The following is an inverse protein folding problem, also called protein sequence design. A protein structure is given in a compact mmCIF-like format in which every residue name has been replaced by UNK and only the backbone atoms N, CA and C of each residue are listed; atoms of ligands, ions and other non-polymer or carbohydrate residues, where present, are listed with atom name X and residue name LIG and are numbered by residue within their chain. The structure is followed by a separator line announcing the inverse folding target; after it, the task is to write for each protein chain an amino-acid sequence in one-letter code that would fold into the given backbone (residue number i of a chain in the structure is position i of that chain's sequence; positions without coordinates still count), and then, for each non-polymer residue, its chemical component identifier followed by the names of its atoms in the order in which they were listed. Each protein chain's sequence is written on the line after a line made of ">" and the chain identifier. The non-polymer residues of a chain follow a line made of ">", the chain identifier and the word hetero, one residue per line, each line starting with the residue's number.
data_IF_236054701003
#
_entry.id   IF_236054701003
#
_cell.length_a   1.000
_cell.length_b   1.000
_cell.length_c   1.000
_cell.angle_alpha   90.00
_cell.angle_beta   90.00
_cell.angle_gamma   90.00
#
_symmetry.space_group_name_H-M   'P 1'
#
loop_
_entity.id
_entity.type
_entity.pdbx_description
1 polymer ?
#
# COMPACT_ATOMS: atom_id res chain seq x y z
N UNK A 1 -6.19 5.63 -27.48
CA UNK A 1 -6.71 5.12 -25.81
C UNK A 1 -5.58 5.27 -25.10
N UNK A 2 -4.40 5.40 -24.82
CA UNK A 2 -3.01 5.05 -24.62
C UNK A 2 -2.19 6.49 -24.88
N UNK A 3 -2.79 8.08 -25.47
CA UNK A 3 -1.66 9.08 -25.76
C UNK A 3 -1.68 9.28 -24.49
N UNK A 4 -0.23 9.80 -23.88
CA UNK A 4 -0.22 10.43 -23.09
C UNK A 4 0.08 11.88 -23.27
N UNK A 5 -0.13 12.74 -21.84
CA UNK A 5 -0.32 14.07 -22.51
C UNK A 5 1.24 14.65 -22.61
N UNK A 6 1.25 15.56 -23.53
CA UNK A 6 2.42 16.80 -23.78
C UNK A 6 2.94 17.18 -22.41
N UNK A 7 3.95 16.55 -21.73
CA UNK A 7 4.78 17.28 -20.40
C UNK A 7 6.00 17.39 -20.15
N UNK A 8 6.45 18.60 -19.40
CA UNK A 8 7.89 18.52 -19.37
C UNK A 8 8.14 17.36 -18.23
N UNK A 9 8.98 16.18 -18.65
CA UNK A 9 9.05 15.22 -17.96
C UNK A 9 10.34 16.21 -16.57
N UNK A 10 11.14 17.02 -16.64
CA UNK A 10 11.39 17.38 -15.91
C UNK A 10 10.59 18.08 -14.50
N UNK A 11 9.67 18.25 -14.46
CA UNK A 11 8.59 18.11 -13.30
C UNK A 11 8.56 17.54 -12.76
N UNK A 12 8.78 16.07 -13.10
CA UNK A 12 8.50 14.56 -12.19
C UNK A 12 9.74 14.48 -11.56
N UNK A 13 10.95 14.80 -12.78
CA UNK A 13 12.11 13.81 -12.40
C UNK A 13 12.54 14.74 -10.60
N UNK A 14 12.27 16.12 -10.59
CA UNK A 14 13.24 16.91 -9.48
C UNK A 14 12.08 16.41 -8.51
N UNK A 15 10.91 16.30 -8.01
CA UNK A 15 10.52 15.40 -6.47
C UNK A 15 11.12 13.98 -6.66
N UNK A 16 10.62 13.39 -7.49
CA UNK A 16 10.85 11.61 -7.70
C UNK A 16 12.75 12.14 -7.04
N UNK A 17 13.75 12.48 -7.16
CA UNK A 17 15.00 12.55 -7.15
C UNK A 17 15.02 13.00 -5.41
N UNK A 18 14.39 13.88 -5.20
CA UNK A 18 14.27 15.02 -3.96
C UNK A 18 13.69 13.95 -2.86
N UNK A 19 12.51 13.26 -3.66
CA UNK A 19 12.01 12.35 -2.42
C UNK A 19 13.08 11.18 -2.53
N UNK A 20 13.50 10.84 -3.15
CA UNK A 20 14.74 9.26 -3.19
C UNK A 20 15.95 9.52 -2.23
N UNK A 21 16.12 10.30 -2.34
CA UNK A 21 17.56 11.59 -1.57
C UNK A 21 16.99 11.47 -0.30
N UNK A 22 15.91 12.27 -0.04
CA UNK A 22 15.80 12.83 1.22
C UNK A 22 15.52 11.27 2.06
N UNK A 23 14.70 10.27 1.45
CA UNK A 23 13.89 9.33 2.25
C UNK A 23 15.35 8.62 2.68
N UNK A 24 16.45 8.43 1.72
CA UNK A 24 17.26 7.85 1.96
C UNK A 24 18.45 8.28 3.09
N UNK A 25 18.80 9.59 2.89
CA UNK A 25 19.16 10.44 3.58
C UNK A 25 18.80 10.38 5.68
N UNK A 26 17.77 10.53 5.37
CA UNK A 26 16.89 10.45 6.57
C UNK A 26 17.03 9.15 7.54
N UNK A 27 16.53 8.20 6.44
CA UNK A 27 17.07 6.71 6.90
C UNK A 27 18.29 6.62 7.20
N UNK A 28 19.17 6.96 6.31
CA UNK A 28 20.94 6.58 7.00
C UNK A 28 20.91 7.55 8.70
N UNK A 29 20.24 8.96 8.93
CA UNK A 29 20.05 8.97 10.28
C UNK A 29 19.02 8.42 11.31
N UNK A 30 18.60 8.15 10.66
CA UNK A 30 17.55 7.04 11.84
C UNK A 30 18.50 5.42 12.58
N UNK A 31 19.33 5.22 11.08
CA UNK A 31 19.73 4.05 11.29
C UNK A 31 21.01 4.49 12.43
N UNK A 32 22.12 5.64 12.02
CA UNK A 32 22.35 5.86 12.78
C UNK A 32 22.25 6.28 14.31
N UNK A 33 21.11 7.19 14.69
CA UNK A 33 20.99 7.49 15.93
C UNK A 33 20.35 5.98 16.82
N UNK A 34 19.93 5.28 15.75
CA UNK A 34 18.80 3.82 16.29
C UNK A 34 19.94 2.89 17.05
N UNK A 35 21.44 2.90 16.17
CA UNK A 35 22.46 1.99 16.38
C UNK A 35 22.95 2.86 17.68
N UNK A 36 23.21 4.42 18.00
CA UNK A 36 24.09 4.68 18.77
C UNK A 36 23.63 4.83 20.22
N UNK A 37 22.12 5.14 20.13
CA UNK A 37 21.15 4.89 21.33
C UNK A 37 20.74 3.80 21.31
N UNK A 38 20.92 2.83 21.03
CA UNK A 38 20.32 1.79 21.35
C UNK A 38 18.74 1.72 20.86
N UNK A 39 18.12 2.04 20.23
CA UNK A 39 16.58 2.49 20.31
C UNK A 39 15.84 1.43 18.92
N UNK A 40 15.79 0.04 19.56
CA UNK A 40 15.45 -0.58 18.34
C UNK A 40 13.73 -0.98 18.33
N UNK A 41 12.92 0.01 18.81
CA UNK A 41 11.41 -0.73 18.77
C UNK A 41 11.11 -1.65 19.96
N UNK A 42 9.94 -2.05 20.18
CA UNK A 42 9.43 -3.25 20.61
C UNK A 42 9.91 -4.57 19.28
N UNK A 43 10.68 -5.76 19.93
CA UNK A 43 10.99 -6.95 19.29
C UNK A 43 9.44 -7.35 18.59
N UNK A 44 8.25 -7.45 17.75
CA UNK A 44 7.77 -8.60 17.39
C UNK A 44 8.50 -9.67 17.06
N UNK A 45 7.86 -10.58 17.74
CA UNK A 45 8.44 -12.17 16.98
C UNK A 45 8.20 -12.67 15.80
N UNK A 46 9.04 -12.05 14.69
CA UNK A 46 9.52 -12.14 13.47
C UNK A 46 11.02 -13.11 13.88
N UNK A 47 11.39 -14.27 13.27
CA UNK A 47 12.26 -15.10 13.30
C UNK A 47 13.63 -14.20 13.38
N UNK A 48 13.86 -13.14 13.06
CA UNK A 48 15.22 -12.81 13.13
C UNK A 48 15.87 -12.12 14.49
N UNK A 49 16.71 -12.73 14.52
CA UNK A 49 17.40 -12.28 16.23
C UNK A 49 18.62 -11.36 15.64
N UNK A 50 18.10 -10.24 14.83
CA UNK A 50 18.62 -9.37 14.85
C UNK A 50 17.96 -8.05 15.39
N UNK A 51 18.53 -7.33 15.84
CA UNK A 51 18.65 -5.71 16.13
C UNK A 51 18.09 -4.81 15.48
N UNK A 52 16.86 -4.38 14.51
CA UNK A 52 16.18 -3.82 13.73
C UNK A 52 14.95 -3.08 13.90
N UNK A 53 15.80 -1.56 13.62
CA UNK A 53 14.92 -0.76 14.13
C UNK A 53 13.64 -0.01 12.93
N UNK A 54 11.96 0.12 13.64
CA UNK A 54 10.63 0.08 13.44
C UNK A 54 10.66 1.69 12.48
N UNK A 55 11.72 2.48 13.12
CA UNK A 55 11.43 4.03 12.85
C UNK A 55 11.54 4.47 11.64
N UNK A 56 11.90 3.90 10.53
CA UNK A 56 11.98 3.96 9.15
C UNK A 56 10.52 4.67 8.98
N UNK A 57 9.40 4.44 9.48
CA UNK A 57 8.31 5.14 9.35
C UNK A 57 8.42 6.88 8.96
N UNK A 58 9.08 7.39 10.58
CA UNK A 58 9.60 8.71 10.53
C UNK A 58 9.85 9.32 9.36
N UNK A 59 10.85 8.81 9.22
CA UNK A 59 11.63 9.20 7.30
C UNK A 59 10.95 9.36 6.40
N UNK A 60 10.09 8.62 5.96
CA UNK A 60 8.61 8.00 4.85
C UNK A 60 8.02 9.01 5.10
N UNK A 61 7.27 9.20 6.30
CA UNK A 61 6.43 10.53 6.60
C UNK A 61 6.53 11.76 6.59
N UNK A 62 8.36 11.99 7.13
CA UNK A 62 8.54 13.48 6.51
C UNK A 62 9.37 13.45 5.07
N UNK A 63 9.56 13.21 4.41
CA UNK A 63 9.71 12.52 3.20
C UNK A 63 8.65 13.34 2.32
N UNK A 64 7.69 12.19 2.24
CA UNK A 64 6.37 12.62 1.42
C UNK A 64 6.03 13.68 1.78
N UNK A 65 5.72 14.02 2.93
CA UNK A 65 5.32 15.57 3.39
C UNK A 65 5.42 16.77 3.18
N UNK A 66 7.14 16.45 3.42
CA UNK A 66 7.74 17.87 2.97
C UNK A 66 7.92 18.26 1.57
N UNK A 67 8.25 16.29 0.62
CA UNK A 67 8.31 17.20 -0.79
C UNK A 67 6.80 16.91 -1.24
N UNK A 68 5.68 16.87 -0.65
CA UNK A 68 4.54 17.11 -1.18
C UNK A 68 4.19 18.32 -1.12
N UNK A 69 4.37 19.23 0.29
CA UNK A 69 4.27 20.25 0.36
C UNK A 69 5.32 21.33 -0.70
N UNK A 70 6.21 20.79 -0.77
CA UNK A 70 6.86 21.49 -1.99
C UNK A 70 6.61 21.83 -3.68
N UNK A 71 5.85 20.58 -3.54
CA UNK A 71 5.48 20.35 -5.25
C UNK A 71 4.09 20.32 -5.18
N UNK A 72 3.02 20.62 -4.09
CA UNK A 72 1.69 20.09 -4.79
C UNK A 72 0.74 20.90 -3.86
N UNK A 73 0.07 21.83 -4.43
CA UNK A 73 -1.04 22.65 -4.19
C UNK A 73 -2.08 21.66 -3.09
N UNK A 74 -2.27 22.91 -1.95
CA UNK A 74 -3.18 22.17 -1.24
C UNK A 74 -4.67 22.86 -1.60
N UNK A 75 -5.74 21.51 -1.90
CA UNK A 75 -7.01 21.47 -2.16
C UNK A 75 -7.46 20.65 -1.12
N UNK A 76 -8.85 21.00 -0.73
CA UNK A 76 -9.56 19.71 -0.04
C UNK A 76 -9.21 18.64 0.12
N UNK A 77 -9.13 17.95 -1.13
CA UNK A 77 -8.98 16.76 -0.68
C UNK A 77 -7.58 16.15 -0.62
N UNK A 78 -6.60 17.07 -1.10
CA UNK A 78 -5.15 16.85 -0.93
C UNK A 78 -4.78 17.31 0.15
N UNK A 79 -5.65 18.05 1.24
CA UNK A 79 -5.03 18.88 2.70
C UNK A 79 -5.70 17.33 3.35
N UNK A 80 -7.35 16.60 2.98
CA UNK A 80 -7.41 15.54 3.98
C UNK A 80 -6.69 14.32 3.82
N UNK A 81 -5.94 14.14 2.33
CA UNK A 81 -4.66 13.04 2.45
C UNK A 81 -3.81 13.20 3.75
N UNK A 82 -3.32 14.64 3.85
CA UNK A 82 -2.12 15.22 4.26
C UNK A 82 -2.76 14.64 5.66
N UNK A 83 -3.65 15.07 6.36
CA UNK A 83 -4.63 14.85 7.74
C UNK A 83 -4.59 13.30 7.89
N UNK A 84 -5.18 12.72 6.84
CA UNK A 84 -5.62 11.38 7.33
C UNK A 84 -4.32 10.59 7.77
N UNK A 85 -2.89 10.79 6.46
CA UNK A 85 -2.12 9.59 6.37
C UNK A 85 -1.07 10.38 7.88
N UNK A 86 -1.08 11.74 8.37
CA UNK A 86 -0.30 11.69 9.58
C UNK A 86 -1.16 11.59 10.61
N UNK A 87 -2.64 11.34 10.89
CA UNK A 87 -3.46 10.44 11.71
C UNK A 87 -2.96 8.95 12.07
N UNK A 88 -3.01 8.26 10.77
CA UNK A 88 -2.09 7.40 10.52
C UNK A 88 -1.25 6.51 11.13
N UNK A 89 0.09 7.49 10.66
CA UNK A 89 1.21 7.79 11.26
C UNK A 89 1.65 7.45 12.55
N UNK A 90 0.58 8.70 13.35
CA UNK A 90 0.93 8.88 14.90
C UNK A 90 0.12 7.41 15.50
N UNK A 91 -1.15 7.06 14.80
CA UNK A 91 -1.76 5.80 15.49
C UNK A 91 -0.65 4.65 15.10
N UNK A 92 0.38 4.46 14.58
CA UNK A 92 1.22 3.23 14.20
C UNK A 92 2.29 3.46 14.95
N UNK A 93 3.03 4.63 15.16
CA UNK A 93 3.77 5.37 15.77
C UNK A 93 3.58 4.65 17.31
N UNK A 94 2.32 5.18 17.84
CA UNK A 94 1.82 5.13 19.13
C UNK A 94 1.85 3.17 19.11
N UNK A 95 1.31 2.26 17.89
CA UNK A 95 1.23 0.90 18.58
C UNK A 95 2.61 -0.04 17.93
N UNK A 96 3.68 0.40 17.03
CA UNK A 96 5.17 0.12 17.77
C UNK A 96 5.63 0.02 18.88
N UNK A 97 5.21 1.50 19.31
CA UNK A 97 5.72 1.61 21.02
C UNK A 97 4.65 0.83 21.85
N UNK A 98 3.37 0.60 21.86
CA UNK A 98 2.33 0.10 23.08
C UNK A 98 1.98 -1.19 22.56
N UNK A 99 1.96 -1.31 21.36
CA UNK A 99 1.29 -2.41 20.45
C UNK A 99 0.03 -2.85 20.75
N UNK A 100 -0.63 -2.00 20.49
CA UNK A 100 -2.32 -1.62 20.62
C UNK A 100 -2.92 -2.94 20.27
N UNK A 101 -4.14 -3.24 20.37
CA UNK A 101 -5.06 -4.19 20.06
C UNK A 101 -5.81 -4.11 18.82
N UNK A 102 -5.98 -5.43 18.60
CA UNK A 102 -6.33 -5.25 16.96
C UNK A 102 -7.94 -4.15 16.74
N UNK A 103 -8.33 -4.60 17.51
CA UNK A 103 -9.44 -3.30 18.15
C UNK A 103 -9.55 -2.14 18.39
N UNK A 104 -8.65 -1.66 18.41
CA UNK A 104 -8.34 -0.03 19.15
C UNK A 104 -7.51 0.92 17.83
N UNK A 105 -6.63 -0.75 17.03
CA UNK A 105 -6.22 0.18 15.57
C UNK A 105 -7.21 0.14 15.32
N UNK A 106 -8.51 -0.31 14.60
CA UNK A 106 -9.25 -0.26 13.71
C UNK A 106 -10.30 0.92 14.23
N UNK A 107 -10.60 1.14 15.26
CA UNK A 107 -11.25 2.26 16.01
C UNK A 107 -10.53 3.66 15.36
N UNK A 108 -9.12 3.72 15.38
CA UNK A 108 -8.36 4.70 14.99
C UNK A 108 -8.37 4.79 13.47
N UNK A 109 -7.82 4.08 12.93
CA UNK A 109 -8.71 3.94 11.54
C UNK A 109 -9.80 4.60 10.66
N UNK A 110 -10.70 3.36 11.20
CA UNK A 110 -11.83 4.52 11.34
C UNK A 110 -12.43 6.11 11.51
N UNK A 111 -11.80 6.38 12.61
CA UNK A 111 -11.53 7.46 12.62
C UNK A 111 -10.58 8.73 11.85
N UNK A 112 -9.48 8.19 11.80
CA UNK A 112 -8.74 8.76 10.82
C UNK A 112 -9.67 9.15 9.34
N UNK A 113 -10.22 8.02 8.90
CA UNK A 113 -10.45 7.84 7.64
C UNK A 113 -11.77 8.65 7.78
N UNK A 114 -12.73 8.11 8.66
CA UNK A 114 -13.94 9.12 8.58
C UNK A 114 -13.60 10.90 8.62
N UNK A 115 -12.82 11.32 8.87
CA UNK A 115 -11.75 12.68 9.00
C UNK A 115 -11.65 13.07 7.81
N UNK A 116 -11.12 12.48 7.17
CA UNK A 116 -10.34 12.48 5.90
C UNK A 116 -11.58 12.50 4.25
N UNK A 117 -12.36 11.44 4.83
CA UNK A 117 -13.80 11.30 3.68
C UNK A 117 -14.39 12.80 4.05
N UNK A 118 -15.11 13.00 5.51
CA UNK A 118 -15.65 14.59 5.46
C UNK A 118 -14.63 15.49 5.34
N UNK A 119 -13.39 15.76 4.85
CA UNK A 119 -12.40 17.05 4.32
C UNK A 119 -12.48 16.60 2.95
N UNK A 120 -13.18 15.95 2.52
CA UNK A 120 -13.59 15.71 1.17
C UNK A 120 -12.64 14.44 0.30
N UNK A 121 -11.94 13.96 0.88
CA UNK A 121 -11.44 12.94 0.01
C UNK A 121 -12.53 11.70 0.01
N UNK A 122 -12.83 11.49 -1.34
CA UNK A 122 -14.52 10.35 -1.18
C UNK A 122 -14.18 10.34 -3.28
N UNK A 123 -15.23 9.37 -3.14
CA UNK A 123 -14.92 8.43 -4.86
C UNK A 123 -15.75 9.47 -5.90
N UNK A 124 -17.04 9.64 -5.12
CA UNK A 124 -17.94 10.65 -5.92
C UNK A 124 -19.08 10.05 -6.65
N UNK A 125 -18.18 8.99 -7.79
CA UNK A 125 -18.36 8.63 -8.69
C UNK A 125 -17.62 7.20 -9.29
N UNK A 126 -18.35 5.95 -9.61
CA UNK A 126 -18.06 5.19 -10.41
C UNK A 126 -17.98 5.07 -11.62
N UNK A 127 -17.26 4.20 -12.90
CA UNK A 127 -17.69 3.94 -14.04
C UNK A 127 -18.57 2.66 -14.20
N UNK A 128 -19.43 2.94 -14.92
CA UNK A 128 -20.38 1.78 -15.02
C UNK A 128 -19.87 1.09 -15.91
N UNK A 129 -19.63 -0.61 -15.87
CA UNK A 129 -19.03 -1.55 -16.88
C UNK A 129 -19.91 -1.07 -18.45
N UNK A 130 -21.54 -0.69 -17.99
CA UNK A 130 -22.36 -0.51 -19.44
C UNK A 130 -22.27 0.57 -20.28
N UNK A 131 -21.62 1.57 -20.05
CA UNK A 131 -21.36 3.27 -20.11
C UNK A 131 -21.58 3.94 -19.44
N UNK A 132 -20.81 5.00 -19.19
CA UNK A 132 -20.90 6.27 -18.48
C UNK A 132 -20.57 5.71 -17.28
N UNK A 133 -21.16 6.93 -15.90
CA UNK A 133 -20.48 6.90 -14.60
C UNK A 133 -21.85 6.90 -13.76
N UNK A 134 -21.86 6.04 -12.70
CA UNK A 134 -22.86 6.34 -11.59
C UNK A 134 -22.42 7.36 -10.66
N UNK A 135 -22.99 8.34 -10.29
CA UNK A 135 -23.01 9.29 -9.29
C UNK A 135 -23.27 8.77 -8.39
N UNK A 136 -22.40 8.73 -6.87
CA UNK A 136 -23.13 7.81 -6.10
C UNK A 136 -23.70 9.19 -5.26
N UNK A 137 -24.84 8.11 -4.10
CA UNK A 137 -25.43 9.57 -3.69
C UNK A 137 -24.52 9.67 -2.33
N UNK A 138 -24.58 10.97 -1.51
CA UNK A 138 -23.99 11.48 -0.19
C UNK A 138 -23.53 9.95 0.90
N UNK A 139 -23.91 9.10 0.97
CA UNK A 139 -24.36 7.99 2.05
C UNK A 139 -23.57 7.34 1.43
N UNK A 140 -23.99 6.25 0.12
CA UNK A 140 -22.76 5.38 -0.24
C UNK A 140 -21.87 6.01 -0.64
N UNK A 141 -21.51 7.07 -1.12
CA UNK A 141 -20.46 7.46 -1.35
C UNK A 141 -18.74 7.65 -0.21
N UNK A 142 -19.69 8.10 0.89
CA UNK A 142 -18.79 8.07 2.12
C UNK A 142 -18.86 6.68 2.73
N UNK A 143 -19.68 6.05 2.44
CA UNK A 143 -19.43 4.38 2.79
C UNK A 143 -18.32 3.72 2.13
N UNK A 144 -18.78 3.97 1.04
CA UNK A 144 -17.86 3.49 0.12
C UNK A 144 -16.00 3.48 0.26
N UNK A 145 -15.88 5.24 0.27
CA UNK A 145 -15.20 5.35 0.28
C UNK A 145 -13.84 5.36 1.54
N UNK A 146 -14.73 5.12 2.60
CA UNK A 146 -14.43 4.62 4.02
C UNK A 146 -13.50 3.29 4.16
N UNK A 147 -14.89 2.53 3.11
CA UNK A 147 -14.40 0.70 3.32
C UNK A 147 -12.86 0.82 2.32
N UNK A 148 -13.13 1.58 1.23
CA UNK A 148 -11.57 1.54 -0.23
C UNK A 148 -10.41 1.89 0.95
N UNK A 149 -10.65 2.92 1.65
CA UNK A 149 -9.05 3.46 2.24
C UNK A 149 -8.79 2.26 3.22
N UNK A 150 -9.94 1.74 4.33
CA UNK A 150 -9.32 0.70 5.20
C UNK A 150 -9.43 -0.29 4.49
N UNK A 151 -9.52 -0.98 3.71
CA UNK A 151 -8.91 -2.41 2.66
C UNK A 151 -8.19 -1.90 2.25
N UNK A 152 -7.86 -0.80 1.48
CA UNK A 152 -6.10 -0.89 1.36
C UNK A 152 -5.27 -0.65 2.04
N UNK A 153 -5.47 0.32 3.29
CA UNK A 153 -4.31 0.33 4.76
C UNK A 153 -4.09 -1.33 5.28
N UNK A 154 -4.97 -2.25 5.97
CA UNK A 154 -5.08 -3.47 6.06
C UNK A 154 -4.34 -4.30 5.10
N UNK A 155 -4.58 -4.14 3.82
CA UNK A 155 -4.32 -4.56 2.73
C UNK A 155 -2.27 -4.23 2.87
N UNK A 156 -1.80 -3.42 2.64
CA UNK A 156 -1.06 -2.82 2.70
C UNK A 156 -0.10 -2.85 4.24
N UNK A 157 -0.56 -2.77 5.39
CA UNK A 157 0.45 -3.25 6.26
C UNK A 157 0.23 -4.38 6.48
N UNK A 158 -0.69 -5.37 6.13
CA UNK A 158 -0.35 -6.98 5.69
C UNK A 158 1.12 -7.53 5.01
N UNK A 159 0.76 -6.50 3.78
CA UNK A 159 2.38 -6.88 3.08
C UNK A 159 3.38 -6.76 3.84
N UNK A 160 3.84 -5.94 4.69
CA UNK A 160 5.03 -5.49 5.18
C UNK A 160 5.46 -6.79 6.58
N UNK A 161 4.98 -7.63 5.51
CA UNK A 161 5.52 -9.35 6.51
C UNK A 161 6.66 -9.76 5.73
N UNK A 162 7.40 -9.29 5.24
CA UNK A 162 8.43 -9.30 4.22
C UNK A 162 9.38 -8.55 3.57
N UNK A 163 10.76 -8.59 3.83
CA UNK A 163 11.68 -7.46 3.59
C UNK A 163 11.52 -7.30 1.86
N UNK A 164 11.65 -5.93 2.08
CA UNK A 164 11.00 -5.16 0.59
C UNK A 164 9.88 -5.74 -0.25
N UNK A 165 8.86 -6.39 0.01
CA UNK A 165 7.51 -6.72 -0.58
C UNK A 165 6.57 -5.33 -0.25
N UNK A 166 6.85 -4.90 0.57
CA UNK A 166 5.58 -3.74 0.84
C UNK A 166 6.28 -2.00 0.09
N UNK A 167 7.74 -2.20 0.13
CA UNK A 167 7.87 -0.75 -0.41
C UNK A 167 8.31 -1.10 -1.60
N UNK A 168 8.16 -2.48 -2.37
CA UNK A 168 8.12 -3.22 -3.78
C UNK A 168 7.19 -3.13 -4.80
N UNK A 169 5.78 -3.65 -3.74
CA UNK A 169 4.13 -3.04 -4.18
C UNK A 169 3.62 -1.68 -4.50
N UNK A 170 4.42 -1.25 -3.03
CA UNK A 170 3.98 0.65 -3.67
C UNK A 170 4.61 1.35 -4.55
N UNK A 171 5.89 0.80 -5.08
CA UNK A 171 6.67 1.17 -5.95
C UNK A 171 6.29 1.45 -7.44
N UNK A 172 5.64 -0.07 -7.30
CA UNK A 172 4.87 -0.48 -8.82
C UNK A 172 3.60 0.29 -9.05
N UNK A 173 2.93 0.42 -7.78
CA UNK A 173 1.37 1.11 -7.71
C UNK A 173 1.98 2.33 -7.98
N UNK A 174 2.60 3.67 -7.47
CA UNK A 174 3.39 4.36 -8.36
C UNK A 174 3.36 5.13 -9.18
N UNK A 175 4.09 3.46 -9.92
CA UNK A 175 4.69 3.57 -11.17
C UNK A 175 3.27 3.58 -12.23
N UNK A 176 2.27 2.48 -12.07
CA UNK A 176 1.23 2.23 -12.72
C UNK A 176 0.02 3.72 -12.31
N UNK A 177 -0.12 4.16 -11.33
CA UNK A 177 -0.74 5.95 -11.12
C UNK A 177 -0.08 7.09 -11.65
N UNK A 178 1.05 6.75 -11.43
CA UNK A 178 1.73 8.22 -12.69
C UNK A 178 1.16 7.81 -13.87
N UNK A 179 1.79 6.63 -14.69
CA UNK A 179 1.34 6.49 -15.71
C UNK A 179 -0.31 6.76 -16.39
N UNK A 180 -1.22 6.42 -15.46
CA UNK A 180 -2.32 6.13 -15.78
C UNK A 180 -3.12 7.82 -15.68
N UNK A 181 -2.52 8.64 -14.60
CA UNK A 181 -2.52 9.80 -14.14
C UNK A 181 -2.37 10.98 -15.75
N UNK A 182 -1.14 10.14 -16.13
CA UNK A 182 -0.39 10.94 -17.34
C UNK A 182 -1.65 10.81 -18.69
N UNK A 183 -2.31 9.84 -18.63
CA UNK A 183 -3.16 9.47 -20.31
C UNK A 183 -3.79 10.75 -20.65
N UNK A 184 -4.18 10.85 -21.58
CA UNK A 184 -5.12 12.56 -21.96
C UNK A 184 -6.26 12.09 -21.76
N UNK A 185 -7.30 11.00 -21.75
CA UNK A 185 -8.54 10.81 -21.03
C UNK A 185 -8.86 10.98 -19.33
N UNK A 186 -7.56 11.11 -18.57
CA UNK A 186 -7.07 11.00 -17.71
C UNK A 186 -6.83 12.45 -16.94
N UNK A 187 -5.74 12.91 -17.47
CA UNK A 187 -5.17 14.56 -17.57
C UNK A 187 -5.21 15.20 -15.79
N UNK A 188 -4.33 14.30 -15.25
CA UNK A 188 -4.21 14.90 -13.70
C UNK A 188 -2.77 14.41 -13.36
N UNK A 189 -2.11 15.95 -13.72
CA UNK A 189 -0.46 15.61 -13.90
C UNK A 189 -0.19 16.04 -12.19
N UNK A 190 -0.81 16.94 -11.54
CA UNK A 190 -0.80 16.71 -10.18
C UNK A 190 -0.59 15.11 -9.25
N UNK A 191 -1.86 14.76 -10.02
CA UNK A 191 -1.48 13.34 -9.45
C UNK A 191 -0.65 12.33 -9.83
N UNK A 192 -0.32 12.66 -10.78
CA UNK A 192 1.30 11.60 -11.38
C UNK A 192 2.14 12.68 -10.43
N UNK A 193 2.22 13.72 -10.33
CA UNK A 193 3.37 14.17 -9.47
C UNK A 193 3.01 13.41 -7.67
N UNK A 194 2.01 13.46 -7.16
CA UNK A 194 2.00 12.48 -6.11
C UNK A 194 2.70 11.28 -6.01
N UNK A 195 2.38 10.25 -6.84
CA UNK A 195 2.61 9.34 -7.14
C UNK A 195 4.16 9.29 -7.69
N UNK A 196 4.94 10.20 -8.04
CA UNK A 196 6.30 9.84 -8.45
C UNK A 196 6.95 10.52 -6.86
N UNK A 197 6.55 11.10 -6.15
CA UNK A 197 6.91 11.77 -4.57
C UNK A 197 6.74 10.52 -3.77
N UNK A 198 5.28 9.51 -3.89
CA UNK A 198 5.52 8.21 -3.20
C UNK A 198 6.65 7.55 -3.74
N UNK A 199 6.75 7.13 -5.37
CA UNK A 199 7.67 6.00 -5.85
C UNK A 199 9.30 6.82 -4.93
N UNK A 200 9.54 7.75 -5.29
CA UNK A 200 11.12 8.31 -4.51
C UNK A 200 11.34 8.32 -3.53
N UNK A 201 10.18 8.28 -2.46
CA UNK A 201 10.18 7.96 -0.97
C UNK A 201 10.20 6.64 -1.09
N UNK A 202 9.68 6.03 -1.84
CA UNK A 202 9.95 3.90 -1.43
C UNK A 202 11.05 3.78 -2.00
N UNK A 203 11.60 3.96 -3.05
CA UNK A 203 13.03 3.70 -3.49
C UNK A 203 14.12 4.04 -2.51
N UNK A 204 13.93 5.28 -2.24
CA UNK A 204 15.09 5.59 -0.87
C UNK A 204 14.83 4.98 0.38
N UNK A 205 13.37 4.08 0.58
CA UNK A 205 12.93 3.27 1.52
C UNK A 205 13.34 1.84 1.38
N UNK A 206 13.86 1.37 0.16
CA UNK A 206 13.24 0.40 -0.70
C UNK A 206 14.71 -0.49 -0.14
N UNK A 207 15.73 0.60 -0.65
CA UNK A 207 17.56 0.43 -0.26
C UNK A 207 17.91 -0.20 1.04
N UNK A 208 16.94 0.19 2.08
CA UNK A 208 17.25 0.25 3.11
C UNK A 208 16.25 -1.46 3.83
N UNK A 209 15.11 -1.51 3.34
CA UNK A 209 14.85 -2.63 3.53
C UNK A 209 14.33 -3.85 2.26
N UNK A 210 15.27 -3.33 1.91
CA UNK A 210 15.58 -4.73 0.61
C UNK A 210 16.34 -5.91 1.72
N UNK A 211 15.96 -6.91 0.93
CA UNK A 211 16.69 -8.55 2.21
C UNK A 211 18.25 -8.39 1.77
N UNK A 212 18.75 -8.01 3.23
CA UNK A 212 18.37 -8.59 4.04
C UNK A 212 17.93 -7.48 4.91
N UNK A 213 17.11 -7.07 5.09
CA UNK A 213 16.23 -5.72 5.98
C UNK A 213 17.06 -4.89 6.43
N UNK A 214 17.85 -3.71 6.68
CA UNK A 214 18.53 -2.80 7.95
C UNK A 214 17.35 -1.62 8.45
N UNK A 215 16.21 -1.44 8.42
CA UNK A 215 14.92 -0.48 8.54
C UNK A 215 13.84 -1.43 7.99
N UNK A 216 13.06 -1.41 9.36
CA UNK A 216 11.22 -1.82 9.12
C UNK A 216 11.32 -0.14 9.30
N UNK A 217 9.69 0.15 8.41
CA UNK A 217 9.48 1.31 8.60
C UNK A 217 7.86 1.25 9.60
N UNK A 218 7.38 -0.05 10.08
CA UNK A 218 6.65 -0.67 11.18
C UNK A 218 5.15 0.10 10.84
N UNK A 219 4.32 -0.08 11.79
CA UNK A 219 2.97 -0.14 11.39
C UNK A 219 2.62 1.54 11.46
N UNK A 220 3.65 2.34 11.89
CA UNK A 220 3.43 3.81 11.34
C UNK A 220 3.61 3.86 9.87
N UNK A 221 4.69 3.57 9.02
CA UNK A 221 4.88 3.17 7.72
C UNK A 221 3.76 2.61 6.98
N UNK A 222 3.78 1.34 7.30
CA UNK A 222 2.93 0.46 6.56
C UNK A 222 1.08 0.74 6.33
N UNK A 223 0.49 1.71 7.40
CA UNK A 223 -0.72 2.23 7.81
C UNK A 223 -0.95 3.51 6.63
N UNK A 224 0.28 4.45 7.09
CA UNK A 224 0.30 5.72 6.41
C UNK A 224 0.33 5.48 4.81
N UNK A 225 0.99 4.59 4.42
CA UNK A 225 1.79 3.84 2.99
C UNK A 225 0.45 3.86 2.22
N UNK A 226 -0.39 2.62 3.28
CA UNK A 226 -1.60 2.00 2.59
C UNK A 226 -2.94 2.94 2.72
N UNK A 227 -2.73 4.22 3.73
CA UNK A 227 -4.15 5.34 3.20
C UNK A 227 -3.64 6.29 2.40
N UNK A 228 -2.05 6.70 1.79
CA UNK A 228 -1.48 7.56 0.48
C UNK A 228 -1.95 6.83 -0.61
N UNK A 229 -1.92 5.06 -0.65
CA UNK A 229 -2.33 4.29 -1.80
C UNK A 229 -3.55 4.53 -2.10
N UNK A 230 -4.88 4.15 -1.25
CA UNK A 230 -6.04 4.20 -0.87
C UNK A 230 -6.40 5.78 -1.79
N UNK A 231 -6.02 6.91 -1.10
CA UNK A 231 -5.81 8.00 -1.61
C UNK A 231 -5.83 8.59 -2.77
N UNK A 232 -4.51 8.45 -3.20
CA UNK A 232 -3.90 8.40 -4.61
C UNK A 232 -5.18 7.47 -5.68
N UNK A 233 -5.39 6.62 -5.71
CA UNK A 233 -6.40 6.00 -6.62
C UNK A 233 -8.38 6.52 -6.28
N UNK A 234 -8.85 7.33 -5.30
CA UNK A 234 -9.70 8.47 -5.22
C UNK A 234 -9.23 9.49 -5.99
N UNK A 235 -8.24 10.41 -5.51
CA UNK A 235 -7.81 11.45 -5.96
C UNK A 235 -7.49 11.15 -8.14
N UNK A 236 -7.19 10.58 -8.40
CA UNK A 236 -6.93 9.93 -9.66
C UNK A 236 -8.33 9.58 -10.51
N UNK A 237 -9.15 10.21 -10.06
CA UNK A 237 -10.87 10.27 -10.81
C UNK A 237 -11.76 9.05 -10.18
N UNK A 238 -11.29 8.49 -9.47
CA UNK A 238 -12.47 7.33 -8.96
C UNK A 238 -11.85 5.74 -9.77
N UNK A 239 -10.38 5.87 -9.86
CA UNK A 239 -9.81 4.59 -10.53
C UNK A 239 -9.69 3.26 -9.92
N UNK A 240 -10.29 3.37 -8.71
CA UNK A 240 -10.45 2.42 -8.17
C UNK A 240 -10.51 0.93 -8.19
N UNK A 241 -10.78 0.92 -9.64
CA UNK A 241 -11.00 -0.84 -10.62
C UNK A 241 -9.28 -1.01 -10.70
N UNK A 242 -8.68 0.10 -11.18
CA UNK A 242 -7.14 -0.13 -11.37
C UNK A 242 -6.37 0.04 -9.96
N UNK A 243 -6.32 0.40 -9.34
CA UNK A 243 -6.17 0.35 -7.74
C UNK A 243 -6.33 -1.02 -7.25
N UNK A 244 -7.87 -1.23 -7.45
CA UNK A 244 -8.25 -3.00 -6.71
C UNK A 244 -7.08 -3.84 -7.50
N UNK A 245 -7.01 -3.77 -9.26
CA UNK A 245 -6.24 -4.44 -10.08
C UNK A 245 -4.66 -4.80 -9.19
N UNK A 246 -4.16 -3.44 -9.41
CA UNK A 246 -2.91 -3.49 -8.65
C UNK A 246 -2.58 -4.30 -7.24
N UNK A 247 -3.25 -3.94 -6.31
CA UNK A 247 -3.69 -4.42 -5.29
C UNK A 247 -4.43 -5.66 -5.10
N UNK A 248 -4.78 -6.41 -5.98
CA UNK A 248 -5.69 -7.45 -6.23
C UNK A 248 -4.99 -8.72 -4.95
N UNK A 249 -3.67 -8.91 -5.22
CA UNK A 249 -2.86 -9.99 -4.50
C UNK A 249 -3.07 -9.83 -2.94
N UNK A 250 -2.74 -7.96 -2.50
CA UNK A 250 -2.91 -8.20 -1.11
C UNK A 250 -4.28 -7.71 -0.52
N UNK A 251 -4.95 -7.41 -1.32
CA UNK A 251 -6.87 -7.33 -1.03
C UNK A 251 -7.54 -8.84 -0.83
N UNK A 252 -7.12 -9.86 -1.62
CA UNK A 252 -7.74 -10.98 -2.13
C UNK A 252 -7.23 -11.38 -0.41
N UNK A 253 -5.73 -11.85 -0.52
CA UNK A 253 -4.83 -12.39 0.78
C UNK A 253 -5.76 -11.88 2.13
N UNK A 254 -5.90 -10.69 2.44
CA UNK A 254 -6.32 -9.61 3.45
C UNK A 254 -7.92 -10.71 3.60
N UNK A 255 -8.74 -10.81 2.51
CA UNK A 255 -10.33 -11.16 2.68
C UNK A 255 -10.33 -12.42 2.36
N UNK A 256 -9.22 -13.23 2.52
CA UNK A 256 -9.48 -14.65 2.13
C UNK A 256 -8.78 -15.02 3.40
N UNK A 257 -8.10 -14.50 4.52
CA UNK A 257 -7.51 -14.58 5.50
C UNK A 257 -9.16 -14.12 6.57
N UNK A 258 -9.42 -12.75 6.37
CA UNK A 258 -10.63 -12.77 7.53
C UNK A 258 -11.95 -13.92 6.78
N UNK A 259 -12.33 -14.52 5.57
CA UNK A 259 -13.03 -15.61 5.16
C UNK A 259 -12.54 -17.00 6.45
N UNK A 260 -11.75 -17.21 6.45
CA UNK A 260 -11.05 -18.17 6.59
C UNK A 260 -11.51 -18.12 8.41
N UNK A 261 -11.05 -17.05 8.93
CA UNK A 261 -11.31 -16.87 10.34
C UNK A 261 -12.53 -17.01 11.02
N UNK A 262 -13.49 -16.29 10.17
CA UNK A 262 -14.93 -16.52 10.23
C UNK A 262 -15.15 -17.71 10.45
N UNK A 263 -14.83 -18.86 9.53
CA UNK A 263 -15.19 -20.02 9.09
C UNK A 263 -14.72 -21.02 10.32
N UNK A 264 -13.58 -20.52 10.61
CA UNK A 264 -13.04 -21.20 12.08
C UNK A 264 -13.81 -21.00 13.30
N UNK A 265 -14.64 -19.93 13.30
CA UNK A 265 -15.13 -19.03 14.56
C UNK A 265 -13.90 -18.06 15.44
N UNK A 266 -13.32 -17.74 14.38
CA UNK A 266 -12.54 -16.44 14.85
C UNK A 266 -12.69 -15.09 14.82
N UNK A 267 -12.38 -14.19 15.73
CA UNK A 267 -12.54 -13.21 14.98
C UNK A 267 -11.54 -12.95 13.66
N UNK A 268 -12.13 -11.97 11.97
CA UNK A 268 -11.61 -11.82 11.26
C UNK A 268 -10.39 -11.09 11.34
N UNK A 269 -10.96 -10.01 12.75
CA UNK A 269 -9.66 -9.15 12.83
C UNK A 269 -8.08 -10.32 13.78
N UNK A 270 -8.39 -11.01 14.29
CA UNK A 270 -7.70 -12.06 15.37
C UNK A 270 -5.97 -11.84 14.08
N UNK A 271 -5.02 -11.50 14.94
CA UNK A 271 -3.71 -11.81 14.16
C UNK A 271 -3.60 -13.91 13.73
N UNK A 272 -2.95 -13.79 12.24
CA UNK A 272 -2.19 -15.37 12.24
C UNK A 272 -0.88 -15.26 11.27
N UNK A 273 -0.72 -16.41 11.17
CA UNK A 273 0.81 -16.89 10.03
C UNK A 273 0.08 -17.04 8.86
N UNK A 274 -1.18 -17.18 8.10
CA UNK A 274 -1.26 -17.86 7.82
C UNK A 274 -1.63 -17.28 6.12
N UNK A 275 -0.81 -16.13 6.34
CA UNK A 275 -0.94 -15.48 4.62
C UNK A 275 -0.31 -15.94 3.93
N UNK A 276 -0.20 -16.08 2.66
CA UNK A 276 0.42 -16.42 1.10
C UNK A 276 1.51 -16.20 1.35
N UNK A 277 2.38 -14.80 1.78
CA UNK A 277 3.71 -14.91 1.28
C UNK A 277 4.06 -15.67 2.65
N UNK A 278 4.37 -15.84 4.10
CA UNK A 278 4.29 -16.91 4.88
C UNK A 278 4.13 -18.06 4.60
N UNK A 279 3.26 -18.78 3.75
CA UNK A 279 3.28 -20.11 3.25
C UNK A 279 4.21 -20.24 2.27
N UNK A 280 4.49 -19.45 1.34
CA UNK A 280 5.32 -19.68 0.37
C UNK A 280 7.34 -19.82 0.64
N UNK A 281 7.32 -18.98 2.59
CA UNK A 281 8.25 -19.79 3.14
C UNK A 281 9.13 -21.16 3.69
N UNK A 282 7.26 -21.05 4.62
CA UNK A 282 7.07 -22.75 5.08
C UNK A 282 7.20 -23.85 3.95
N UNK A 283 6.58 -23.30 2.73
CA UNK A 283 6.82 -24.35 1.56
C UNK A 283 8.35 -24.50 1.28
N UNK A 284 9.52 -23.76 1.38
CA UNK A 284 10.67 -23.90 0.97
C UNK A 284 11.11 -22.50 0.20
N UNK A 285 10.53 -21.74 -0.03
CA UNK A 285 10.97 -20.83 -1.53
C UNK A 285 11.66 -20.32 -0.28
N UNK A 286 12.57 -19.31 -1.08
CA UNK A 286 13.74 -18.85 -0.49
C UNK A 286 13.24 -17.12 -0.75
N UNK A 287 13.29 -15.98 0.67
CA UNK A 287 12.73 -14.98 1.16
C UNK A 287 12.54 -13.74 -0.32
N UNK A 288 14.19 -13.92 -0.52
CA UNK A 288 14.10 -13.34 -2.18
C UNK A 288 12.61 -13.71 -3.11
N UNK A 289 12.94 -14.70 -3.47
CA UNK A 289 11.81 -15.58 -4.54
C UNK A 289 10.95 -14.90 -4.28
N UNK A 290 10.25 -15.63 -3.00
CA UNK A 290 8.82 -15.52 -2.81
C UNK A 290 8.53 -13.76 -2.79
N UNK A 291 9.65 -12.79 -2.28
CA UNK A 291 9.36 -11.39 -2.93
C UNK A 291 8.91 -11.07 -4.52
N UNK A 292 9.89 -11.66 -4.91
CA UNK A 292 9.78 -11.32 -6.68
C UNK A 292 8.70 -12.11 -7.44
N UNK A 293 8.21 -13.16 -6.95
CA UNK A 293 7.10 -13.11 -7.63
C UNK A 293 6.00 -12.50 -7.59
N UNK A 294 6.18 -12.19 -6.03
CA UNK A 294 4.42 -11.32 -5.40
C UNK A 294 5.08 -10.01 -6.46
N UNK A 295 5.92 -9.62 -6.58
CA UNK A 295 5.93 -7.95 -6.73
C UNK A 295 5.65 -8.47 -8.70
N UNK A 296 6.42 -9.49 -9.05
CA UNK A 296 6.22 -9.60 -10.54
C UNK A 296 4.23 -9.77 -10.72
N UNK A 297 3.79 -10.71 -10.18
CA UNK A 297 1.98 -10.62 -10.01
C UNK A 297 1.61 -9.43 -9.73
N UNK A 298 2.14 -8.33 -8.78
CA UNK A 298 1.57 -6.50 -8.64
C UNK A 298 1.90 -6.23 -9.79
N UNK A 299 3.15 -6.28 -10.38
CA UNK A 299 3.45 -5.86 -11.84
C UNK A 299 2.61 -6.15 -13.35
N UNK A 300 2.38 -7.73 -13.38
CA UNK A 300 1.91 -7.96 -14.56
C UNK A 300 0.25 -7.23 -14.49
N UNK A 301 -0.66 -7.47 -12.89
CA UNK A 301 -1.41 -7.12 -13.24
C UNK A 301 -1.82 -5.45 -13.01
N UNK A 302 -1.09 -4.63 -12.46
CA UNK A 302 -0.42 -3.61 -12.75
C UNK A 302 -0.58 -2.79 -14.56
N UNK A 303 0.28 -3.97 -15.28
CA UNK A 303 0.41 -3.65 -16.18
C UNK A 303 -1.32 -3.63 -17.01
N UNK A 304 -1.48 -4.92 -16.80
CA UNK A 304 -3.28 -5.32 -17.42
C UNK A 304 -4.12 -4.11 -17.21
N UNK A 305 -3.97 -3.42 -15.74
CA UNK A 305 -5.01 -2.84 -15.50
C UNK A 305 -4.73 -1.55 -16.26
N UNK A 306 -3.40 -0.92 -17.09
CA UNK A 306 -3.35 0.08 -17.62
C UNK A 306 -3.88 -0.10 -19.22
N UNK A 307 -3.68 -1.08 -19.89
CA UNK A 307 -3.66 -1.93 -21.02
C UNK A 307 -5.42 -2.02 -21.20
N UNK A 308 -5.73 -2.20 -19.99
CA UNK A 308 -7.42 -2.88 -19.97
C UNK A 308 -8.73 -1.81 -20.17
N UNK A 309 -9.56 -1.98 -20.91
CA UNK A 309 -11.13 -0.91 -20.64
C UNK A 309 -11.58 -1.74 -19.39
N UNK A 310 -13.02 -1.31 -18.67
CA UNK A 310 -13.54 -1.20 -17.49
C UNK A 310 -13.95 -2.97 -17.69
N UNK A 311 -14.59 -3.91 -18.97
CA UNK A 311 -14.68 -5.12 -18.60
C UNK A 311 -13.67 -6.03 -18.68
N UNK A 312 -12.83 -5.88 -19.52
CA UNK A 312 -10.99 -6.85 -18.81
C UNK A 312 -10.50 -6.40 -17.28
N UNK A 313 -10.82 -5.69 -16.78
CA UNK A 313 -10.20 -5.07 -15.55
C UNK A 313 -11.31 -6.17 -14.30
N UNK A 314 -12.52 -6.13 -15.01
CA UNK A 314 -13.40 -6.65 -13.86
C UNK A 314 -13.12 -8.18 -14.19
N UNK A 315 -12.55 -8.82 -15.67
CA UNK A 315 -12.47 -10.33 -16.01
C UNK A 315 -11.06 -10.56 -15.03
N UNK A 316 -10.06 -9.51 -15.04
CA UNK A 316 -8.99 -9.38 -14.34
C UNK A 316 -8.85 -9.41 -13.01
N UNK A 317 -9.49 -8.90 -12.24
CA UNK A 317 -9.64 -9.27 -10.65
C UNK A 317 -10.69 -10.34 -10.53
N UNK A 318 -11.36 -11.03 -11.46
CA UNK A 318 -11.61 -12.36 -10.91
C UNK A 318 -10.93 -13.16 -11.59
N UNK A 319 -10.01 -13.51 -12.54
CA UNK A 319 -8.73 -14.01 -12.11
C UNK A 319 -7.89 -13.89 -11.39
N UNK A 320 -7.40 -12.88 -10.44
CA UNK A 320 -6.68 -12.68 -9.29
C UNK A 320 -7.33 -13.63 -8.36
N UNK A 321 -8.45 -13.22 -8.26
CA UNK A 321 -9.12 -14.75 -7.23
C UNK A 321 -8.94 -15.22 -7.85
N UNK A 322 -9.35 -16.12 -8.66
CA UNK A 322 -9.07 -17.45 -9.12
C UNK A 322 -7.73 -18.15 -8.82
N UNK A 323 -6.42 -16.74 -9.71
CA UNK A 323 -5.20 -17.22 -9.01
C UNK A 323 -4.78 -17.38 -8.13
N UNK A 324 -5.28 -16.92 -6.50
CA UNK A 324 -5.26 -16.94 -5.18
C UNK A 324 -5.42 -18.11 -4.97
N UNK A 325 -6.75 -18.63 -5.07
CA UNK A 325 -6.86 -20.07 -4.60
C UNK A 325 -6.58 -21.14 -5.14
N UNK A 326 -6.35 -21.16 -7.05
CA UNK A 326 -4.88 -21.82 -7.11
C UNK A 326 -4.14 -22.06 -6.35
N UNK A 327 -3.22 -20.83 -5.91
CA UNK A 327 -2.00 -20.72 -5.71
C UNK A 327 -1.95 -21.29 -3.74
N UNK A 328 -3.24 -20.90 -3.44
CA UNK A 328 -3.31 -21.10 -1.91
C UNK A 328 -3.55 -23.06 -1.87
N UNK A 329 -4.12 -23.79 -3.00
CA UNK A 329 -4.10 -24.87 -2.44
C UNK A 329 -3.09 -25.60 -2.99
N UNK A 330 -2.20 -25.03 -3.91
CA UNK A 330 -0.82 -25.83 -4.69
C UNK A 330 -0.15 -26.13 -3.11
N UNK A 331 0.31 -24.69 -2.65
CA UNK A 331 0.89 -24.28 -1.63
C UNK A 331 0.65 -25.53 -0.59
N UNK A 332 -0.83 -26.07 -0.07
CA UNK A 332 -1.42 -26.51 0.69
C UNK A 332 -1.03 -27.86 0.42
N UNK A 333 -1.10 -28.53 -0.78
CA UNK A 333 -0.42 -29.63 -0.81
C UNK A 333 0.87 -29.98 -0.88
N UNK A 334 1.71 -29.26 -1.70
CA UNK A 334 2.79 -28.66 -1.11
C UNK A 334 3.86 -29.01 0.14
N UNK A 335 2.72 -28.56 0.90
CA UNK A 335 3.23 -28.53 2.56
C UNK A 335 2.93 -29.94 3.44
N UNK A 336 1.77 -30.60 2.39
CA UNK A 336 1.49 -32.01 3.07
C UNK A 336 2.30 -33.24 2.50
N UNK A 337 2.89 -33.17 1.49
CA UNK A 337 3.95 -33.85 0.75
C UNK A 337 5.14 -34.27 1.53
N UNK A 338 5.50 -32.40 2.26
CA UNK A 338 6.90 -33.03 2.75
C UNK A 338 6.87 -32.92 4.37
N UNK A 339 5.40 -33.23 5.36
CA UNK A 339 4.89 -33.68 6.34
C UNK A 339 4.82 -35.67 6.29
N UNK A 340 5.18 -36.48 5.26
CA UNK A 340 4.94 -37.57 4.82
C UNK A 340 6.34 -37.87 4.60
#
# INVERSE_FOLDING_TARGET
>A
LFKLIAVSWLQFLSPLLLAAILSWGLLAGIKYLTTKYQWWGHQSAHHDARQITRLGGIAVWLTFLIVFLGFVDLTPPRLALLVGMTLLFLMGLVDDIYNLSPITKLIWQIGAVAIAVGLGLHIGQVTNPFGGVIVLSPIWDYLLSGFWLLIVVNAVNMLDGLDGLSAGATSIFSIIIFFLSLFVIVNQPTTATMAVILLGTMLGYLWWNWHPAKIFYGDAGSNMVGFIMGALAIVSGGKIATAALVLGFPIMDLLWAAFRRIKQGRSPFAADREHLHHRLLDAGVPHQSAVVIILALVALFGVVSLLSGTWAKLIALFGVALLMIILVRTVFFLQRRKSH
#
